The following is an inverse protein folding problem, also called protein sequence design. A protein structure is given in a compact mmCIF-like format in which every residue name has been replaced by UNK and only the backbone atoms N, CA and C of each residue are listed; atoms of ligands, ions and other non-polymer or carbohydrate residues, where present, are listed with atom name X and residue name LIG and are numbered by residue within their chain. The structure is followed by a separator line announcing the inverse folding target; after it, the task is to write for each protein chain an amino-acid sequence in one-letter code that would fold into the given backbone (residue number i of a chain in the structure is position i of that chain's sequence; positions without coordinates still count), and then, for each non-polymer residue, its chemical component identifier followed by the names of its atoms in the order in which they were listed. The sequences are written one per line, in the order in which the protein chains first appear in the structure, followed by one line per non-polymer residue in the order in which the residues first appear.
data_IF_860992073368
#
_entry.id   IF_860992073368
#
_cell.length_a   1.000
_cell.length_b   1.000
_cell.length_c   1.000
_cell.angle_alpha   90.00
_cell.angle_beta   90.00
_cell.angle_gamma   90.00
#
_symmetry.space_group_name_H-M   'P 1'
#
loop_
_entity.id
_entity.type
_entity.pdbx_description
1 polymer ?
#
# COMPACT_ATOMS: atom_id res chain seq x y z
N UNK A 1 10.51 -9.47 25.78
CA UNK A 1 9.09 -9.59 24.89
C UNK A 1 9.21 -10.25 24.10
N UNK A 2 8.17 -10.55 23.07
CA UNK A 2 7.89 -11.24 21.53
C UNK A 2 7.18 -9.86 21.30
N UNK A 3 7.55 -9.84 20.09
CA UNK A 3 6.64 -8.75 19.10
C UNK A 3 6.10 -10.08 18.06
N UNK A 4 6.31 -10.67 17.99
CA UNK A 4 5.55 -11.65 16.52
C UNK A 4 6.37 -13.51 17.00
N UNK A 5 5.92 -14.20 16.36
CA UNK A 5 6.32 -15.81 15.84
C UNK A 5 5.32 -16.33 14.17
N UNK A 6 6.09 -17.34 14.69
CA UNK A 6 5.76 -17.87 12.99
C UNK A 6 4.46 -18.49 13.20
N UNK A 7 3.84 -18.76 12.00
CA UNK A 7 2.98 -19.29 11.48
C UNK A 7 3.09 -20.67 11.78
N UNK A 8 1.53 -21.41 11.99
CA UNK A 8 1.67 -23.15 12.08
C UNK A 8 2.09 -23.98 10.85
N UNK A 9 2.12 -23.07 9.91
CA UNK A 9 2.58 -23.61 8.50
C UNK A 9 3.95 -23.20 8.71
N UNK A 10 4.58 -22.02 8.97
CA UNK A 10 5.79 -21.53 9.01
C UNK A 10 6.57 -20.79 8.17
N UNK A 11 4.79 -20.14 7.11
CA UNK A 11 4.98 -19.77 5.97
C UNK A 11 4.63 -18.07 5.96
N UNK A 12 4.67 -17.83 7.39
CA UNK A 12 3.94 -16.25 8.03
C UNK A 12 4.98 -15.89 8.85
N UNK A 13 5.51 -14.75 9.46
CA UNK A 13 5.87 -14.28 10.36
C UNK A 13 4.69 -13.18 10.87
N UNK A 14 4.21 -13.45 11.88
CA UNK A 14 2.79 -13.03 12.93
C UNK A 14 3.32 -11.96 13.30
N UNK A 15 3.35 -10.72 13.50
CA UNK A 15 3.34 -9.48 14.06
C UNK A 15 2.48 -8.90 14.49
N UNK A 16 2.28 -9.16 16.31
CA UNK A 16 1.07 -8.98 16.76
C UNK A 16 0.59 -7.96 17.18
N UNK A 17 2.07 -6.92 17.42
CA UNK A 17 1.58 -5.51 17.92
C UNK A 17 2.88 -4.79 16.61
N UNK A 18 2.66 -3.08 16.83
CA UNK A 18 2.83 -2.42 15.29
C UNK A 18 3.86 -1.88 15.86
N UNK A 19 4.70 -1.30 17.29
CA UNK A 19 5.15 -0.85 17.93
C UNK A 19 6.86 -1.68 18.21
N UNK A 20 7.11 -2.31 17.11
CA UNK A 20 8.58 -3.49 17.03
C UNK A 20 9.88 -2.18 16.90
N UNK A 21 10.68 -3.07 17.84
CA UNK A 21 12.10 -2.03 18.29
C UNK A 21 12.36 -1.32 17.16
N UNK A 22 12.29 -1.69 15.52
CA UNK A 22 12.70 -1.02 14.37
C UNK A 22 11.65 -1.63 13.70
N UNK A 23 11.45 -0.86 12.32
CA UNK A 23 10.30 -1.69 10.89
C UNK A 23 10.63 -2.81 10.48
N UNK A 24 10.07 -4.16 11.05
CA UNK A 24 10.31 -4.80 10.21
C UNK A 24 9.35 -4.90 9.02
N UNK A 25 10.38 -5.65 8.00
CA UNK A 25 9.91 -5.42 6.26
C UNK A 25 9.84 -7.01 5.64
N UNK A 26 9.24 -6.86 4.82
CA UNK A 26 9.15 -7.60 4.18
C UNK A 26 9.45 -6.99 2.50
N UNK A 27 9.87 -8.28 1.17
CA UNK A 27 9.70 -7.68 0.06
C UNK A 27 8.51 -8.31 -0.86
N UNK A 28 8.08 -7.60 -2.11
CA UNK A 28 7.09 -8.00 -2.54
C UNK A 28 7.73 -7.44 -4.22
N UNK A 29 7.72 -9.13 -4.63
CA UNK A 29 8.62 -8.71 -6.24
C UNK A 29 8.25 -10.02 -6.86
N UNK A 30 8.40 -9.34 -8.26
CA UNK A 30 8.17 -10.32 -9.05
C UNK A 30 9.94 -10.22 -9.91
N UNK A 31 10.46 -10.55 -11.44
CA UNK A 31 11.48 -10.75 -11.97
C UNK A 31 11.80 -8.71 -12.08
N UNK A 32 10.83 -8.06 -12.33
CA UNK A 32 10.67 -6.92 -12.77
C UNK A 32 10.56 -5.61 -11.08
N UNK A 33 9.73 -5.88 -11.20
CA UNK A 33 8.99 -4.67 -9.78
C UNK A 33 9.27 -5.46 -8.58
N UNK A 34 9.79 -4.35 -7.45
CA UNK A 34 10.01 -5.02 -6.15
C UNK A 34 9.55 -3.80 -5.81
N UNK A 35 9.02 -3.71 -4.04
CA UNK A 35 8.33 -3.07 -2.91
C UNK A 35 8.76 -3.73 -2.04
N UNK A 36 9.28 -2.77 -1.06
CA UNK A 36 9.74 -2.67 0.12
C UNK A 36 8.68 -2.51 1.24
N UNK A 37 7.96 -3.23 1.84
CA UNK A 37 6.87 -3.31 3.27
C UNK A 37 6.95 -3.46 4.25
N UNK A 38 7.08 -2.56 5.22
CA UNK A 38 7.18 -2.44 6.46
C UNK A 38 6.01 -3.10 7.50
N UNK A 39 6.18 -3.44 8.76
CA UNK A 39 4.89 -3.74 9.82
C UNK A 39 3.95 -3.46 9.53
N UNK A 40 4.51 -1.60 8.84
CA UNK A 40 3.68 -0.24 9.12
C UNK A 40 3.36 0.03 7.89
N UNK A 41 3.08 -0.67 6.92
CA UNK A 41 3.12 -0.31 5.58
C UNK A 41 3.73 1.06 5.01
N UNK A 42 4.99 1.19 5.63
CA UNK A 42 6.27 1.97 5.31
C UNK A 42 6.79 1.12 4.21
N UNK A 43 8.03 2.28 3.15
CA UNK A 43 8.21 1.86 2.88
C UNK A 43 8.09 2.19 1.16
N UNK A 44 8.68 1.70 0.08
CA UNK A 44 8.93 2.45 -1.76
C UNK A 44 8.57 0.71 -2.46
N UNK A 45 8.72 1.32 -3.62
CA UNK A 45 8.61 0.09 -4.89
C UNK A 45 9.76 0.63 -6.00
N UNK A 46 9.76 0.08 -6.88
CA UNK A 46 10.87 0.63 -8.09
C UNK A 46 9.92 -0.76 -9.23
N UNK A 47 10.94 -0.11 -10.20
CA UNK A 47 11.01 -0.91 -11.43
C UNK A 47 12.37 -1.41 -11.63
N UNK A 48 12.82 -2.55 -12.01
CA UNK A 48 14.38 -3.12 -12.54
C UNK A 48 15.52 -1.92 -11.39
N UNK A 49 15.27 -0.82 -11.42
CA UNK A 49 16.69 -0.06 -11.12
C UNK A 49 15.97 0.70 -9.62
N UNK A 50 16.34 0.71 -8.34
CA UNK A 50 16.14 1.07 -7.55
C UNK A 50 16.63 2.61 -6.85
N UNK A 51 17.34 2.90 -8.14
CA UNK A 51 18.28 4.46 -8.52
C UNK A 51 17.32 5.43 -9.04
N UNK A 52 17.20 4.01 -10.49
CA UNK A 52 16.82 5.21 -11.78
C UNK A 52 15.12 4.95 -11.93
N UNK A 53 14.93 4.14 -11.15
CA UNK A 53 13.33 3.73 -11.75
C UNK A 53 12.33 3.79 -10.43
N UNK A 54 12.56 4.74 -9.08
CA UNK A 54 11.51 3.94 -8.23
C UNK A 54 10.47 4.85 -8.32
N UNK A 55 9.52 4.94 -8.58
CA UNK A 55 8.17 4.82 -8.44
C UNK A 55 7.54 5.54 -7.07
N UNK A 56 8.04 5.02 -6.07
CA UNK A 56 7.41 5.66 -4.31
C UNK A 56 8.31 6.22 -3.67
N UNK A 57 8.36 7.31 -3.12
CA UNK A 57 9.68 8.06 -2.40
C UNK A 57 9.38 7.32 -1.17
N UNK A 58 10.60 7.18 -0.24
CA UNK A 58 10.77 6.79 1.34
C UNK A 58 11.83 7.69 1.50
N UNK A 59 11.66 7.51 2.73
CA UNK A 59 12.54 8.87 3.90
C UNK A 59 13.25 7.88 4.89
N UNK A 60 14.60 7.50 4.66
CA UNK A 60 15.40 6.75 5.14
C UNK A 60 16.07 7.81 6.51
N UNK A 61 16.29 7.49 7.92
CA UNK A 61 15.99 8.43 9.06
C UNK A 61 15.02 9.30 9.62
N UNK A 62 14.10 9.24 8.77
CA UNK A 62 13.54 9.95 8.95
C UNK A 62 12.49 9.76 10.83
N UNK A 63 11.85 11.36 10.79
CA UNK A 63 11.23 11.25 12.64
C UNK A 63 9.68 11.67 12.39
N UNK A 64 8.86 10.33 12.92
CA UNK A 64 9.41 9.43 13.21
C UNK A 64 10.17 8.19 12.04
N UNK A 65 10.89 7.03 12.34
CA UNK A 65 11.01 6.58 11.00
C UNK A 65 10.12 5.50 10.38
N UNK A 66 9.85 5.06 9.46
CA UNK A 66 9.35 4.34 8.32
C UNK A 66 8.18 4.80 7.28
N UNK A 67 8.39 6.73 7.15
CA UNK A 67 7.67 7.08 6.26
C UNK A 67 8.44 7.53 4.84
N UNK A 68 7.62 7.73 3.40
CA UNK A 68 6.13 7.68 3.62
C UNK A 68 6.01 5.93 3.39
N UNK A 69 4.60 6.23 3.01
CA UNK A 69 4.15 4.37 2.67
C UNK A 69 2.81 4.46 1.87
N UNK A 70 2.52 3.45 1.92
CA UNK A 70 1.19 2.98 1.23
C UNK A 70 0.09 2.86 2.66
N UNK A 71 -0.40 3.83 2.51
CA UNK A 71 -1.35 4.50 3.36
C UNK A 71 -2.92 4.31 3.03
N UNK A 72 -3.74 3.72 3.63
CA UNK A 72 -5.11 3.92 3.81
C UNK A 72 -5.62 4.69 5.26
N UNK A 73 -6.76 5.22 5.25
CA UNK A 73 -7.44 6.14 6.45
C UNK A 73 -8.66 6.23 5.81
N UNK A 74 -9.27 5.61 6.94
CA UNK A 74 -10.26 5.01 7.05
C UNK A 74 -11.50 6.07 8.22
N UNK A 75 -12.17 6.83 7.65
CA UNK A 75 -12.76 7.97 8.02
C UNK A 75 -14.40 7.91 8.84
N UNK A 76 -14.72 8.09 10.22
CA UNK A 76 -16.47 7.85 9.98
C UNK A 76 -17.10 8.77 9.55
N UNK A 77 -17.41 8.58 9.07
CA UNK A 77 -18.49 9.76 8.12
C UNK A 77 -19.52 11.19 9.08
N UNK A 78 -19.84 10.08 10.19
CA UNK A 78 -20.81 10.36 11.36
C UNK A 78 -19.87 11.58 12.39
N UNK A 79 -19.14 10.84 12.41
CA UNK A 79 -18.26 11.33 14.19
C UNK A 79 -16.63 12.56 13.57
N UNK A 80 -16.39 12.14 12.46
CA UNK A 80 -15.36 12.68 11.64
C UNK A 80 -14.11 12.03 12.10
N UNK A 81 -13.86 11.41 13.12
CA UNK A 81 -12.29 10.21 13.72
C UNK A 81 -12.27 9.28 12.19
N UNK A 82 -10.72 9.31 12.61
CA UNK A 82 -10.15 8.94 11.29
C UNK A 82 -8.88 8.19 11.65
N UNK A 83 -8.94 6.91 11.20
CA UNK A 83 -7.64 5.89 11.71
C UNK A 83 -7.27 5.17 10.43
N UNK A 84 -5.47 4.35 10.59
CA UNK A 84 -4.84 4.05 9.53
C UNK A 84 -5.49 2.44 10.46
N UNK A 85 -5.32 1.78 9.25
CA UNK A 85 -5.92 0.18 9.89
C UNK A 85 -4.48 -0.33 10.15
N UNK A 86 -3.20 0.22 9.05
CA UNK A 86 -1.60 -0.13 9.54
C UNK A 86 -0.59 0.20 10.30
N UNK A 87 -1.90 0.99 11.69
CA UNK A 87 -1.54 1.82 12.79
C UNK A 87 -0.75 3.29 12.43
N UNK A 88 0.66 3.31 11.36
CA UNK A 88 0.98 4.27 11.09
C UNK A 88 -0.22 4.74 10.03
N UNK A 89 -0.17 6.10 9.64
CA UNK A 89 1.12 7.08 9.89
C UNK A 89 -0.24 7.72 10.92
N UNK A 90 -1.76 7.73 11.56
CA UNK A 90 -2.27 8.41 12.31
C UNK A 90 -2.03 7.99 13.82
N UNK A 91 -1.43 6.68 14.21
CA UNK A 91 -1.12 6.07 15.51
C UNK A 91 -2.15 6.34 16.47
N UNK A 92 -3.71 6.15 15.86
CA UNK A 92 -4.72 5.85 16.14
C UNK A 92 -4.57 4.56 17.00
N UNK A 93 -5.29 4.69 18.48
CA UNK A 93 -5.35 3.59 19.26
C UNK A 93 -6.23 2.41 18.67
N UNK A 94 -5.91 1.64 17.99
CA UNK A 94 -6.85 0.29 17.59
C UNK A 94 -6.96 -0.86 18.51
N UNK A 95 -8.36 -0.95 18.24
CA UNK A 95 -8.66 -2.53 19.31
C UNK A 95 -7.65 -4.05 19.33
N UNK A 96 -7.30 -3.82 17.97
CA UNK A 96 -6.57 -5.53 17.83
C UNK A 96 -5.57 -4.92 16.53
N UNK A 97 -4.65 -5.52 16.43
CA UNK A 97 -3.50 -5.00 15.19
C UNK A 97 -2.64 -6.66 14.87
N UNK A 98 -2.57 -6.81 13.88
CA UNK A 98 -1.58 -8.10 13.45
C UNK A 98 -1.29 -7.79 12.39
N UNK A 99 0.02 -7.73 11.71
CA UNK A 99 0.41 -7.84 10.29
C UNK A 99 1.34 -9.47 10.34
N UNK A 100 1.16 -10.03 9.10
CA UNK A 100 1.96 -10.88 8.84
C UNK A 100 2.75 -10.84 7.46
N UNK A 101 4.09 -11.32 7.53
CA UNK A 101 4.93 -10.84 6.43
C UNK A 101 4.80 -12.38 5.88
N UNK A 102 4.44 -12.64 4.77
CA UNK A 102 4.20 -14.40 4.00
C UNK A 102 5.24 -13.91 2.86
N UNK A 103 5.65 -14.80 2.12
CA UNK A 103 5.85 -15.47 0.93
C UNK A 103 6.14 -14.35 -0.26
N UNK A 104 6.53 -13.45 -1.02
CA UNK A 104 5.77 -12.43 -1.67
C UNK A 104 4.72 -11.43 -1.76
N UNK A 105 3.73 -11.73 -0.44
CA UNK A 105 2.67 -10.97 0.28
C UNK A 105 2.91 -9.72 1.69
N UNK A 106 2.26 -9.39 2.21
CA UNK A 106 1.89 -8.59 3.40
C UNK A 106 0.71 -8.51 3.62
N UNK A 107 0.06 -8.87 4.60
CA UNK A 107 -1.69 -8.88 5.26
C UNK A 107 -0.94 -8.08 6.53
N UNK A 108 -2.23 -7.45 6.83
CA UNK A 108 -2.35 -6.80 7.95
C UNK A 108 -4.09 -6.91 8.49
N UNK A 109 -4.32 -7.21 9.47
CA UNK A 109 -5.50 -7.28 10.42
C UNK A 109 -5.63 -6.39 11.42
N UNK A 110 -6.77 -5.41 11.70
CA UNK A 110 -6.89 -4.72 12.97
C UNK A 110 -8.40 -4.15 12.82
N UNK A 111 -8.55 -3.75 14.51
CA UNK A 111 -9.95 -3.26 14.53
C UNK A 111 -10.19 -1.65 14.88
N UNK A 112 -10.95 -1.16 14.41
CA UNK A 112 -11.19 -0.16 15.24
C UNK A 112 -12.95 0.67 15.31
N UNK A 113 -13.17 1.07 16.59
CA UNK A 113 -14.90 1.70 16.39
C UNK A 113 -15.59 0.40 15.62
N UNK A 114 -16.02 -0.90 15.98
CA UNK A 114 -16.36 -1.90 15.08
C UNK A 114 -16.07 -1.84 14.09
N UNK A 115 -15.23 -1.58 13.14
CA UNK A 115 -14.96 -1.57 11.94
C UNK A 115 -13.55 -2.66 11.94
N UNK A 116 -13.94 -4.10 11.47
CA UNK A 116 -12.58 -4.96 10.97
C UNK A 116 -12.14 -4.80 9.78
N UNK A 117 -10.93 -4.35 9.54
CA UNK A 117 -10.32 -4.20 8.39
C UNK A 117 -9.26 -5.14 7.84
N UNK A 118 -8.70 -5.63 7.09
CA UNK A 118 -7.93 -6.44 6.47
C UNK A 118 -7.45 -5.85 5.22
N UNK A 119 -5.86 -5.58 5.07
CA UNK A 119 -5.17 -5.60 3.62
C UNK A 119 -4.29 -6.47 3.09
N UNK A 120 -4.28 -7.09 2.27
CA UNK A 120 -3.16 -7.56 1.57
C UNK A 120 -2.54 -6.90 0.63
N UNK A 121 -0.82 -7.06 1.04
CA UNK A 121 -0.27 -5.97 -0.36
C UNK A 121 0.69 -7.03 -1.13
N UNK A 122 0.40 -7.36 -2.29
CA UNK A 122 1.51 -8.79 -3.20
C UNK A 122 1.70 -7.73 -4.54
N UNK A 123 2.85 -8.47 -5.50
CA UNK A 123 2.99 -7.95 -6.30
C UNK A 123 2.63 -9.37 -7.44
N UNK A 124 1.79 -9.06 -8.72
CA UNK A 124 1.45 -10.79 -9.26
C UNK A 124 2.78 -10.75 -10.16
N UNK A 125 3.12 -12.34 -10.38
CA UNK A 125 4.28 -13.07 -10.81
C UNK A 125 4.55 -11.98 -12.22
N UNK A 126 3.48 -11.97 -13.04
CA UNK A 126 3.83 -11.55 -14.46
C UNK A 126 3.58 -10.08 -15.04
N UNK A 127 2.91 -9.47 -13.88
CA UNK A 127 2.72 -7.78 -14.50
C UNK A 127 3.46 -6.75 -12.85
N UNK A 128 3.78 -5.79 -13.34
CA UNK A 128 4.39 -4.90 -12.97
C UNK A 128 3.94 -3.59 -12.07
N UNK A 129 3.05 -4.17 -11.45
CA UNK A 129 2.04 -3.13 -10.50
C UNK A 129 2.04 -4.06 -8.93
N UNK A 130 1.30 -3.28 -7.96
CA UNK A 130 1.25 -3.65 -6.00
C UNK A 130 -0.22 -4.06 -6.87
N UNK A 131 -0.43 -4.65 -5.58
CA UNK A 131 -1.72 -4.62 -5.33
C UNK A 131 -2.21 -4.45 -3.81
N UNK A 132 -3.43 -3.53 -3.94
CA UNK A 132 -3.48 -3.27 -2.12
C UNK A 132 -5.21 -4.16 -2.47
N UNK A 133 -5.57 -5.15 -1.54
CA UNK A 133 -7.13 -5.45 -1.02
C UNK A 133 -7.39 -5.07 0.10
N UNK A 134 -8.21 -4.47 0.20
CA UNK A 134 -8.70 -3.75 1.80
C UNK A 134 -9.97 -4.44 1.72
N UNK A 135 -10.64 -5.14 2.82
CA UNK A 135 -11.86 -5.54 3.16
C UNK A 135 -12.18 -4.92 4.29
N UNK A 136 -12.81 -4.36 4.36
CA UNK A 136 -13.63 -3.58 5.31
C UNK A 136 -15.27 -4.58 5.95
N UNK A 137 -14.89 -4.74 7.15
CA UNK A 137 -16.05 -5.30 7.76
C UNK A 137 -16.88 -4.52 9.21
N UNK A 138 -18.51 -4.70 9.25
CA UNK A 138 -18.92 -3.84 10.18
C UNK A 138 -19.13 -4.92 11.09
N UNK A 139 -18.84 -5.11 12.50
CA UNK A 139 -19.07 -5.89 13.35
C UNK A 139 -19.89 -5.72 14.44
N UNK A 140 -20.53 -4.17 13.98
CA UNK A 140 -21.75 -4.21 14.54
C UNK A 140 -22.84 -5.12 14.75
N UNK A 141 -23.80 -5.33 15.42
CA UNK A 141 -25.10 -5.97 15.33
C UNK A 141 -26.25 -5.08 15.03
N UNK A 142 -26.31 -3.85 15.09
CA UNK A 142 -27.81 -3.15 14.87
C UNK A 142 -27.41 -1.40 13.81
N UNK A 143 -26.45 -1.20 14.16
CA UNK A 143 -25.73 0.07 13.18
C UNK A 143 -25.06 0.06 12.49
N UNK A 144 -25.88 0.96 11.59
CA UNK A 144 -25.15 1.21 9.51
C UNK A 144 -23.73 1.81 10.13
N UNK A 145 -22.87 1.62 9.42
CA UNK A 145 -21.74 2.37 9.02
C UNK A 145 -21.70 3.29 7.79
N UNK A 146 -21.24 4.28 7.75
CA UNK A 146 -20.70 5.35 6.66
C UNK A 146 -19.64 5.82 6.77
N UNK A 147 -18.34 4.84 5.74
CA UNK A 147 -17.14 6.09 6.09
C UNK A 147 -16.93 6.34 4.68
N UNK A 148 -15.63 6.65 4.85
CA UNK A 148 -14.96 7.45 4.11
C UNK A 148 -13.41 6.99 3.77
N UNK A 149 -13.25 6.11 2.82
CA UNK A 149 -11.81 5.50 2.51
C UNK A 149 -11.05 5.88 1.64
N UNK A 150 -9.81 6.74 2.41
CA UNK A 150 -8.78 7.55 1.65
C UNK A 150 -7.54 6.35 1.26
N UNK A 151 -6.84 6.48 0.35
CA UNK A 151 -5.55 6.04 -0.01
C UNK A 151 -4.67 7.36 -0.42
N UNK A 152 -3.27 6.79 -0.24
CA UNK A 152 -1.75 7.83 -0.27
C UNK A 152 -0.86 6.63 -0.67
N UNK A 153 -0.34 7.25 -1.80
CA UNK A 153 1.18 6.92 -2.22
C UNK A 153 2.02 8.27 -2.70
N UNK A 154 3.26 8.51 -2.40
CA UNK A 154 3.94 9.68 -2.52
C UNK A 154 4.94 8.94 -3.71
N UNK A 155 4.57 9.86 -4.88
CA UNK A 155 5.80 9.32 -5.67
C UNK A 155 7.05 10.36 -5.80
N UNK A 156 8.33 9.27 -6.01
CA UNK A 156 9.30 9.54 -6.10
C UNK A 156 9.78 10.46 -7.68
N UNK A 157 10.22 11.16 -8.04
CA UNK A 157 10.36 11.61 -8.98
C UNK A 157 11.64 10.85 -10.07
N UNK A 158 11.36 9.15 -10.42
CA UNK A 158 12.06 8.24 -10.55
C UNK A 158 13.29 8.10 -10.35
N UNK A 159 14.31 9.04 -10.59
CA UNK A 159 15.47 9.13 -10.13
C UNK A 159 15.79 9.79 -8.65
N UNK A 160 15.98 8.13 -7.59
CA UNK A 160 15.81 8.45 -6.31
C UNK A 160 17.28 9.52 -5.71
N UNK A 161 18.26 9.88 -6.48
CA UNK A 161 19.19 10.64 -6.04
C UNK A 161 18.97 11.89 -6.63
N UNK A 162 18.35 11.87 -7.20
CA UNK A 162 18.00 13.43 -7.79
C UNK A 162 16.79 13.66 -7.33
N UNK A 163 15.67 13.16 -6.93
CA UNK A 163 14.74 13.62 -5.96
C UNK A 163 14.77 14.26 -5.23
N UNK A 164 16.13 13.51 -4.38
CA UNK A 164 16.83 14.19 -2.78
C UNK A 164 17.38 15.26 -3.07
N UNK A 165 18.05 15.59 -3.99
CA UNK A 165 19.65 16.64 -4.01
C UNK A 165 18.90 17.50 -5.24
N UNK A 166 18.67 17.33 -5.71
CA UNK A 166 18.66 18.70 -7.13
C UNK A 166 17.00 19.28 -7.21
N UNK A 167 16.69 19.38 -6.00
CA UNK A 167 15.45 19.90 -6.07
C UNK A 167 14.94 21.54 -6.71
N UNK A 168 16.09 22.13 -6.90
CA UNK A 168 15.97 23.26 -8.01
C UNK A 168 15.44 23.07 -9.25
N UNK A 169 16.00 21.84 -9.79
CA UNK A 169 15.51 20.99 -10.99
C UNK A 169 14.19 20.26 -11.10
N UNK A 170 14.15 19.21 -10.33
CA UNK A 170 13.35 18.17 -10.63
C UNK A 170 12.11 18.21 -10.04
N UNK A 171 11.59 19.08 -8.76
CA UNK A 171 10.42 19.37 -8.53
C UNK A 171 9.62 20.66 -9.92
N UNK A 172 10.19 20.24 -10.84
CA UNK A 172 9.57 21.36 -11.89
C UNK A 172 8.91 20.40 -13.01
N UNK A 173 9.37 19.04 -13.14
CA UNK A 173 9.40 18.40 -14.10
C UNK A 173 8.20 17.68 -13.77
N UNK A 174 7.57 16.72 -12.36
CA UNK A 174 6.51 16.27 -12.18
C UNK A 174 5.61 16.47 -13.12
N UNK A 175 3.95 15.97 -13.44
CA UNK A 175 3.01 15.87 -13.58
C UNK A 175 2.09 14.56 -12.85
N UNK A 176 1.42 14.89 -12.34
CA UNK A 176 0.03 14.14 -11.58
C UNK A 176 -1.14 14.78 -11.79
N UNK A 177 -2.25 13.82 -12.57
CA UNK A 177 -3.11 14.21 -13.14
C UNK A 177 -4.27 13.38 -12.77
N UNK A 178 -5.74 13.34 -12.66
CA UNK A 178 -6.71 12.30 -12.65
C UNK A 178 -6.77 12.47 -14.24
N UNK A 179 -6.99 11.22 -14.63
CA UNK A 179 -7.38 10.86 -15.70
C UNK A 179 -8.32 9.52 -15.69
N UNK A 180 -9.57 9.46 -16.78
CA UNK A 180 -10.31 7.77 -16.74
C UNK A 180 -9.97 6.76 -15.42
N UNK A 181 -10.21 7.68 -14.74
CA UNK A 181 -10.52 6.88 -13.27
C UNK A 181 -8.87 5.93 -12.89
N UNK A 182 -8.03 7.06 -13.25
CA UNK A 182 -6.79 6.76 -12.40
C UNK A 182 -6.00 8.22 -12.49
N UNK A 183 -5.34 8.11 -11.62
CA UNK A 183 -4.41 8.73 -11.58
C UNK A 183 -2.95 8.43 -12.11
N UNK A 184 -2.37 9.25 -12.91
CA UNK A 184 -1.43 9.12 -13.71
C UNK A 184 0.09 10.05 -13.48
N UNK A 185 0.74 9.84 -13.27
CA UNK A 185 1.98 10.44 -13.02
C UNK A 185 3.09 10.18 -14.03
N UNK A 186 3.63 10.89 -14.61
CA UNK A 186 5.17 11.03 -15.35
C UNK A 186 5.85 12.67 -15.61
N UNK A 187 7.21 12.46 -15.94
CA UNK A 187 7.86 13.45 -16.15
C UNK A 187 7.44 14.42 -17.63
N UNK A 188 7.33 15.81 -17.61
CA UNK A 188 6.87 16.49 -18.64
C UNK A 188 7.34 16.13 -20.37
N UNK A 189 8.54 15.20 -20.14
CA UNK A 189 9.38 14.42 -21.21
C UNK A 189 8.87 13.25 -21.92
N UNK A 190 8.05 12.88 -20.78
CA UNK A 190 7.27 11.70 -20.68
C UNK A 190 8.45 10.16 -21.01
N UNK A 191 10.00 10.24 -20.78
CA UNK A 191 10.80 9.62 -21.49
C UNK A 191 10.67 8.24 -20.20
N UNK A 192 9.97 8.37 -19.06
CA UNK A 192 10.31 7.81 -18.14
C UNK A 192 9.12 6.48 -17.96
N UNK A 193 8.25 7.00 -18.57
CA UNK A 193 6.78 6.17 -18.87
C UNK A 193 5.86 7.14 -18.04
N UNK A 194 5.22 5.73 -17.40
CA UNK A 194 3.77 6.26 -16.49
C UNK A 194 4.00 5.83 -15.20
N UNK A 195 3.60 6.19 -13.98
CA UNK A 195 3.27 5.29 -12.97
C UNK A 195 1.64 5.51 -12.63
N UNK A 196 0.87 4.74 -12.75
CA UNK A 196 -0.54 4.54 -12.06
C UNK A 196 -0.94 4.51 -10.62
N UNK A 197 -2.20 4.86 -10.49
CA UNK A 197 -2.84 4.47 -9.53
C UNK A 197 -4.39 4.68 -9.55
N UNK A 198 -4.84 3.15 -9.31
CA UNK A 198 -6.43 3.46 -9.61
C UNK A 198 -6.96 2.77 -8.49
N UNK A 199 -8.16 2.38 -8.58
CA UNK A 199 -9.43 1.69 -8.02
C UNK A 199 -10.42 0.86 -8.59
N UNK A 200 -10.73 -0.07 -7.68
CA UNK A 200 -12.35 -1.15 -8.45
C UNK A 200 -13.38 -0.17 -7.74
N UNK A 201 -13.49 0.64 -6.71
CA UNK A 201 -14.43 1.81 -5.96
C UNK A 201 -14.66 3.02 -6.88
N UNK A 202 -15.67 3.45 -7.12
CA UNK A 202 -15.82 5.09 -7.94
C UNK A 202 -14.98 5.79 -6.15
N UNK A 203 -14.23 6.68 -7.58
CA UNK A 203 -13.08 7.43 -6.86
C UNK A 203 -14.56 9.05 -6.81
N UNK A 204 -14.47 9.28 -5.64
CA UNK A 204 -14.96 10.42 -5.74
C UNK A 204 -14.16 11.76 -6.08
N UNK A 205 -13.48 12.21 -5.15
CA UNK A 205 -12.28 12.84 -5.27
C UNK A 205 -11.30 12.34 -4.81
N UNK A 206 -9.90 12.92 -5.15
CA UNK A 206 -8.59 12.74 -5.39
C UNK A 206 -8.09 14.11 -5.46
N UNK A 207 -6.71 13.16 -4.82
CA UNK A 207 -5.62 14.71 -4.60
C UNK A 207 -4.05 14.16 -5.43
N UNK A 208 -3.49 14.86 -6.35
CA UNK A 208 -2.18 14.49 -7.19
C UNK A 208 -1.31 15.81 -6.39
N UNK A 209 -1.35 16.54 -5.91
CA UNK A 209 -0.70 17.50 -4.90
C UNK A 209 -0.35 16.87 -3.56
N UNK A 210 1.02 17.14 -3.01
CA UNK A 210 1.13 16.18 -1.46
C UNK A 210 0.78 17.66 -0.30
N UNK A 211 1.10 19.21 -0.95
CA UNK A 211 0.66 19.89 -0.40
C UNK A 211 -0.50 20.60 -0.26
N UNK A 212 -1.69 19.95 -1.34
CA UNK A 212 -2.91 20.32 -1.27
C UNK A 212 -3.55 18.83 -0.31
N UNK A 213 -3.18 17.75 -0.25
CA UNK A 213 -3.63 16.53 0.27
C UNK A 213 -3.55 16.41 1.94
N UNK A 214 -1.98 17.04 2.20
CA UNK A 214 -1.48 16.73 3.42
C UNK A 214 -1.87 18.20 4.23
N UNK A 215 -2.02 19.24 3.19
CA UNK A 215 -1.79 20.71 3.77
C UNK A 215 -0.90 20.73 4.81
N UNK A 216 -0.76 22.39 5.19
CA UNK A 216 0.33 23.22 5.28
C UNK A 216 0.59 22.61 7.03
N UNK A 217 1.89 22.89 7.04
CA UNK A 217 2.58 22.35 8.88
C UNK A 217 1.92 21.15 9.05
N UNK A 218 2.23 20.43 8.41
CA UNK A 218 1.27 18.90 8.52
C UNK A 218 2.06 17.55 7.93
N UNK A 219 1.98 16.72 8.82
CA UNK A 219 2.05 15.62 8.17
C UNK A 219 1.19 14.24 7.98
N UNK A 220 1.77 12.93 7.04
CA UNK A 220 1.25 11.97 6.82
C UNK A 220 0.26 11.24 8.24
N UNK A 221 0.52 11.97 9.28
CA UNK A 221 -0.50 11.72 10.60
C UNK A 221 -1.50 12.08 10.46
N UNK A 222 -1.52 13.53 9.96
CA UNK A 222 -3.06 14.05 10.13
C UNK A 222 -3.30 15.24 8.43
N UNK A 223 -3.29 14.49 7.87
CA UNK A 223 -3.40 14.83 6.49
C UNK A 223 -4.96 15.85 6.64
N UNK A 224 -4.79 17.06 5.60
CA UNK A 224 -6.20 18.24 6.16
C UNK A 224 -7.38 17.24 5.04
N UNK A 225 -7.35 17.42 3.65
CA UNK A 225 -8.13 16.20 3.24
C UNK A 225 -8.81 15.11 4.12
N UNK A 226 -7.97 14.72 4.34
CA UNK A 226 -8.70 13.16 5.75
C UNK A 226 -9.84 13.42 6.24
N UNK A 227 -8.99 15.15 7.46
CA UNK A 227 -9.82 15.36 8.67
C UNK A 227 -11.12 16.25 8.13
N UNK A 228 -11.02 16.89 6.83
CA UNK A 228 -12.18 17.44 5.95
C UNK A 228 -13.32 16.56 5.90
N UNK A 229 -12.84 14.98 5.08
CA UNK A 229 -13.75 14.41 4.19
C UNK A 229 -13.96 14.18 3.13
N UNK A 230 -13.32 14.85 2.64
CA UNK A 230 -12.80 14.87 1.32
C UNK A 230 -11.30 15.82 0.52
N UNK A 231 -11.00 15.09 -0.44
CA UNK A 231 -10.02 15.63 -1.63
C UNK A 231 -10.45 16.62 -2.10
N UNK A 232 -9.26 17.61 -2.32
CA UNK A 232 -9.40 19.01 -2.62
C UNK A 232 -9.47 18.64 -4.05
N UNK A 233 -8.83 17.74 -4.96
CA UNK A 233 -9.10 17.25 -6.75
C UNK A 233 -7.61 18.17 -7.18
N UNK A 234 -6.71 18.27 -6.85
CA UNK A 234 -5.50 18.78 -7.26
C UNK A 234 -5.27 17.97 -8.12
N UNK A 235 -4.53 18.68 -8.91
CA UNK A 235 -3.54 18.24 -10.01
C UNK A 235 -2.09 18.96 -9.67
N UNK A 236 -1.13 18.15 -10.22
CA UNK A 236 0.62 18.74 -9.56
C UNK A 236 1.25 18.87 -11.19
N UNK A 237 1.35 20.22 -11.33
CA UNK A 237 2.60 20.16 -12.29
C UNK A 237 3.77 20.68 -11.53
N UNK A 238 4.81 19.70 -11.66
CA UNK A 238 6.03 20.26 -10.69
C UNK A 238 5.42 20.07 -8.76
N UNK A 239 6.16 20.21 -7.95
CA UNK A 239 5.83 20.11 -6.83
C UNK A 239 6.32 18.51 -5.97
N UNK A 240 5.46 18.10 -5.32
CA UNK A 240 5.87 16.71 -4.57
C UNK A 240 3.86 16.06 -5.36
N UNK A 241 4.19 15.10 -6.44
CA UNK A 241 3.26 14.78 -7.34
C UNK A 241 3.06 13.37 -5.71
N UNK A 242 1.50 13.45 -5.76
CA UNK A 242 1.37 12.03 -5.24
C UNK A 242 -0.16 11.15 -5.54
N UNK A 243 -0.31 10.11 -5.48
CA UNK A 243 -1.58 9.78 -5.70
C UNK A 243 -2.86 9.36 -4.41
N UNK A 244 -3.44 10.08 -3.81
CA UNK A 244 -4.62 10.14 -3.51
C UNK A 244 -5.88 9.93 -3.63
N UNK A 245 -6.85 9.01 -3.39
CA UNK A 245 -7.92 9.15 -4.08
C UNK A 245 -9.04 9.07 -2.70
N UNK A 246 -10.37 9.11 -2.92
CA UNK A 246 -11.16 9.52 -1.26
C UNK A 246 -12.80 8.12 -2.54
N UNK A 247 -13.48 7.49 -1.86
CA UNK A 247 -14.21 6.62 -1.76
C UNK A 247 -15.41 6.45 -0.61
N UNK A 248 -16.49 6.37 -1.07
CA UNK A 248 -17.40 6.11 0.04
C UNK A 248 -18.04 4.87 0.20
N UNK A 249 -18.19 4.42 1.37
CA UNK A 249 -18.40 3.05 1.79
C UNK A 249 -19.46 2.99 3.20
N UNK A 250 -20.35 2.55 2.43
CA UNK A 250 -21.81 2.41 3.40
C UNK A 250 -21.29 0.55 3.82
N UNK A 251 -21.88 0.25 5.22
CA UNK A 251 -21.44 -1.23 5.83
C UNK A 251 -23.46 -1.27 6.58
N UNK A 252 -24.09 -2.36 6.36
CA UNK A 252 -25.06 -2.35 7.37
C UNK A 252 -24.17 -3.37 8.26
N UNK A 253 -25.14 -3.77 9.68
CA UNK A 253 -24.58 -4.46 10.38
C UNK A 253 -23.87 -5.56 9.57
N UNK A 254 -23.08 -6.09 10.29
CA UNK A 254 -22.19 -7.35 9.70
C UNK A 254 -21.81 -7.51 8.35
N UNK A 255 -22.39 -6.49 7.42
CA UNK A 255 -22.02 -6.53 6.07
C UNK A 255 -20.20 -6.59 5.99
N UNK A 256 -19.59 -6.73 4.84
CA UNK A 256 -18.31 -6.85 4.24
C UNK A 256 -17.97 -6.05 2.81
N UNK A 257 -17.42 -5.14 2.79
CA UNK A 257 -16.71 -4.61 1.11
C UNK A 257 -15.45 -4.61 1.26
N UNK A 258 -15.14 -5.28 -0.12
CA UNK A 258 -13.68 -5.14 -0.41
C UNK A 258 -13.49 -3.44 -1.78
N UNK A 259 -12.60 -3.29 -1.51
CA UNK A 259 -11.60 -2.42 -2.18
C UNK A 259 -10.55 -2.78 -2.87
N UNK A 260 -10.29 -2.55 -3.99
CA UNK A 260 -8.85 -3.06 -4.65
C UNK A 260 -8.26 -1.70 -5.27
N UNK A 261 -6.78 -1.90 -4.73
CA UNK A 261 -6.24 -0.50 -5.53
C UNK A 261 -5.61 -1.16 -5.74
N UNK A 262 -4.59 -0.54 -7.20
CA UNK A 262 -3.17 -1.06 -8.27
C UNK A 262 -2.60 -0.17 -8.29
N UNK A 263 -1.42 0.11 -7.81
CA UNK A 263 -0.17 0.96 -8.00
C UNK A 263 0.88 0.51 -9.10
N UNK A 264 0.45 1.06 -10.32
CA UNK A 264 1.37 0.43 -11.55
C UNK A 264 2.66 1.19 -12.16
N UNK A 265 3.54 0.43 -12.94
CA UNK A 265 4.20 1.18 -14.00
C UNK A 265 3.50 0.90 -15.54
N UNK A 266 3.73 1.55 -16.66
CA UNK A 266 3.73 1.76 -17.99
C UNK A 266 4.17 2.42 -18.86
N UNK A 267 4.87 1.77 -19.92
CA UNK A 267 5.81 2.63 -20.62
C UNK A 267 4.98 3.43 -21.57
N UNK A 268 3.76 3.16 -21.99
CA UNK A 268 2.65 3.79 -22.80
C UNK A 268 1.85 4.17 -22.11
N UNK A 269 0.81 5.33 -21.75
CA UNK A 269 -0.32 5.89 -21.71
C UNK A 269 -1.58 4.65 -22.01
N UNK A 270 -1.68 4.72 -23.25
CA UNK A 270 -2.52 3.41 -23.36
C UNK A 270 -2.91 1.97 -23.34
N UNK A 271 -1.59 1.35 -22.44
CA UNK A 271 -1.71 0.02 -21.78
C UNK A 271 -2.42 0.34 -20.15
N UNK A 272 -2.18 1.42 -19.77
CA UNK A 272 -2.58 1.82 -18.03
C UNK A 272 -4.26 1.18 -18.05
N UNK A 273 -5.30 1.38 -18.94
CA UNK A 273 -6.56 1.39 -18.93
C UNK A 273 -6.80 -0.58 -19.14
N UNK A 274 -6.13 -1.02 -19.62
CA UNK A 274 -5.91 -2.75 -19.75
C UNK A 274 -5.26 -2.76 -18.45
N UNK A 275 -4.39 -2.70 -18.01
CA UNK A 275 -4.14 -2.93 -16.40
C UNK A 275 -5.40 -2.70 -15.27
N UNK A 276 -5.46 -1.58 -15.26
CA UNK A 276 -6.39 -1.06 -14.24
C UNK A 276 -7.56 -1.92 -14.47
N UNK A 277 -8.24 -2.55 -15.54
CA UNK A 277 -9.00 -2.88 -15.85
C UNK A 277 -9.18 -4.58 -15.32
N UNK A 278 -7.78 -5.13 -15.25
CA UNK A 278 -7.95 -6.42 -15.11
C UNK A 278 -7.49 -6.47 -14.04
N UNK A 279 -6.64 -5.69 -13.62
CA UNK A 279 -6.39 -5.97 -12.08
C UNK A 279 -7.03 -5.22 -10.86
N UNK A 280 -8.30 -3.90 -11.45
CA UNK A 280 -9.07 -3.91 -10.10
C UNK A 280 -10.84 -5.23 -10.08
N UNK A 281 -10.50 -5.89 -11.10
CA UNK A 281 -11.47 -7.18 -10.51
C UNK A 281 -11.05 -8.15 -9.69
N UNK A 282 -11.97 -8.22 -8.61
CA UNK A 282 -11.96 -9.13 -7.74
C UNK A 282 -11.71 -10.81 -8.08
N UNK A 283 -12.09 -11.24 -9.29
CA UNK A 283 -11.31 -12.55 -9.21
C UNK A 283 -10.03 -12.81 -10.23
N UNK A 284 -10.11 -11.68 -10.86
CA UNK A 284 -8.18 -11.91 -11.43
C UNK A 284 -7.59 -11.51 -10.30
N UNK A 285 -7.78 -11.23 -9.49
CA UNK A 285 -6.90 -10.67 -7.98
C UNK A 285 -6.83 -11.84 -7.44
N UNK A 286 -8.07 -13.03 -6.87
CA UNK A 286 -7.63 -13.22 -6.37
C UNK A 286 -6.93 -14.90 -7.18
N UNK A 287 -7.41 -14.73 -8.79
CA UNK A 287 -6.27 -15.77 -9.43
C UNK A 287 -4.90 -15.45 -9.24
N UNK A 288 -4.38 -13.97 -9.46
CA UNK A 288 -3.14 -13.88 -8.96
C UNK A 288 -2.56 -14.14 -7.81
N UNK A 289 -3.28 -13.96 -6.92
CA UNK A 289 -2.89 -14.22 -5.33
C UNK A 289 -2.32 -15.92 -5.18
N UNK A 290 -3.35 -16.17 -5.92
CA UNK A 290 -3.56 -18.15 -6.14
C UNK A 290 -1.78 -18.42 -6.79
N UNK A 291 -1.85 -17.52 -7.62
CA UNK A 291 -0.84 -17.80 -8.71
C UNK A 291 0.58 -17.51 -7.79
N UNK A 292 0.59 -16.27 -7.16
CA UNK A 292 1.77 -16.25 -6.21
C UNK A 292 2.44 -17.51 -5.21
N UNK A 293 1.34 -18.18 -4.50
CA UNK A 293 1.45 -19.25 -3.71
C UNK A 293 1.48 -20.03 -4.11
N UNK A 294 1.25 -20.70 -5.35
CA UNK A 294 2.30 -21.86 -6.26
C UNK A 294 3.27 -21.82 -6.39
N UNK A 295 3.44 -20.26 -6.85
CA UNK A 295 5.06 -20.50 -7.56
C UNK A 295 5.99 -20.54 -6.07
N UNK A 296 5.86 -19.90 -4.81
CA UNK A 296 6.14 -20.07 -3.78
C UNK A 296 6.15 -21.82 -3.38
N UNK A 297 5.16 -22.10 -3.11
CA UNK A 297 5.11 -23.40 -2.72
C UNK A 297 5.90 -24.38 -3.52
N UNK A 298 5.87 -24.04 -5.43
CA UNK A 298 7.02 -24.93 -6.15
C UNK A 298 8.26 -24.56 -5.75
N UNK A 299 8.60 -23.35 -5.20
CA UNK A 299 9.72 -23.01 -5.32
C UNK A 299 10.45 -23.73 -3.83
N UNK A 300 10.07 -23.77 -2.80
CA UNK A 300 9.93 -24.21 -1.62
C UNK A 300 10.17 -25.73 -1.11
N UNK A 301 9.47 -26.70 -2.07
CA UNK A 301 9.18 -27.76 -2.39
C UNK A 301 10.75 -28.29 -3.13
N UNK A 302 11.69 -27.54 -3.66
CA UNK A 302 12.62 -28.12 -4.09
C UNK A 302 13.85 -28.77 -3.09
N UNK A 303 13.26 -28.16 -1.83
CA UNK A 303 14.39 -28.68 -0.75
C UNK A 303 13.41 -28.27 0.61
N UNK A 304 13.93 -29.75 1.51
CA UNK A 304 13.13 -29.63 2.35
C UNK A 304 13.67 -30.50 3.56
N UNK A 305 13.72 -30.06 4.69
CA UNK A 305 14.35 -30.85 6.15
C UNK A 305 13.55 -31.32 7.12
N UNK A 306 13.62 -32.55 7.57
CA UNK A 306 12.87 -32.45 8.86
C UNK A 306 13.61 -33.58 9.94
N UNK A 307 14.25 -32.58 10.76
CA UNK A 307 15.01 -33.00 12.15
C UNK A 307 14.08 -32.77 13.79
N UNK A 308 15.30 -33.33 14.60
CA UNK A 308 14.54 -33.09 16.00
C UNK A 308 14.19 -31.67 15.96
N UNK A 309 15.11 -30.13 15.82
CA UNK A 309 14.84 -29.00 15.62
C UNK A 309 14.11 -28.09 14.84
N UNK A 310 12.88 -28.04 15.35
CA UNK A 310 11.61 -27.02 14.76
C UNK A 310 12.21 -25.71 13.87
N UNK A 311 12.91 -25.03 14.81
CA UNK A 311 13.66 -23.72 14.19
C UNK A 311 14.54 -23.96 13.00
N UNK A 312 15.25 -25.43 13.29
CA UNK A 312 16.17 -25.38 12.22
C UNK A 312 15.21 -25.54 10.65
N UNK A 313 14.44 -26.62 10.82
CA UNK A 313 13.35 -26.62 9.60
C UNK A 313 12.74 -25.46 9.16
N UNK A 314 12.09 -24.73 10.04
CA UNK A 314 11.80 -23.69 9.92
C UNK A 314 12.56 -22.81 9.07
N UNK A 315 13.63 -22.50 9.42
CA UNK A 315 14.72 -21.22 8.50
C UNK A 315 15.13 -22.34 7.08
N UNK A 316 15.34 -23.53 7.53
CA UNK A 316 16.05 -24.42 6.10
C UNK A 316 14.61 -24.68 5.08
N UNK A 317 13.46 -24.93 5.47
CA UNK A 317 12.49 -25.39 4.41
C UNK A 317 11.64 -23.74 3.98
N UNK A 318 11.92 -22.60 4.66
CA UNK A 318 11.29 -21.53 4.04
C UNK A 318 12.18 -19.99 4.60
N UNK A 319 12.69 -19.83 5.30
CA UNK A 319 12.97 -18.24 5.89
C UNK A 319 14.75 -17.89 5.21
N UNK A 320 15.05 -19.24 4.60
CA UNK A 320 16.71 -19.09 4.32
C UNK A 320 16.27 -19.54 2.81
N UNK A 321 16.09 -19.95 1.92
CA UNK A 321 15.61 -20.19 0.87
C UNK A 321 15.64 -19.01 -0.06
#
# INVERSE_FOLDING_TARGET
MEYGHFSKDNKEYIITRPDTPTPWINYLSNNEYCAMISNTAGGYSFHIDPKNRRITRYRYNNIPTDRPGRYIYIRDSTTGEYWSPTWQPTQSKLGSYECRHGLGYTKFASSSTDIESEITYFVPIDSNLEIWVLTLKNTSLSQDRWLKVFSYSEFCLWEALRDQNDLQSIQFVGISRYDNNAILYHLFDESTGYAFFASNTKIESYDCSRESFIGKYRDESNPEAVEIGECFRSEAVGGNPIAATCSSVALKPMESKTIIYVLGVSQDKSNVQDLVRKFTNNENVDIEFQKLSKQWNSYLNTLSVETEEPDFDTMINVWNQ
#
